data_IF_987145099139
#
_entry.id   IF_987145099139
#
_cell.length_a   1.000
_cell.length_b   1.000
_cell.length_c   1.000
_cell.angle_alpha   90.00
_cell.angle_beta   90.00
_cell.angle_gamma   90.00
#
_symmetry.space_group_name_H-M   'P 1'
#
loop_
_entity.id
_entity.type
_entity.pdbx_description
1 polymer ?
#
# COMPACT_ATOMS: atom_id res chain seq x y z
N UNK A 1 -3.44 -0.26 18.71
CA UNK A 1 -3.38 -0.06 16.68
C UNK A 1 -2.21 0.38 16.77
N UNK A 2 -1.31 -0.64 15.63
CA UNK A 2 -0.42 0.08 15.42
C UNK A 2 -0.49 1.22 14.74
N UNK A 3 0.62 2.23 14.52
CA UNK A 3 0.38 3.48 14.13
C UNK A 3 1.42 3.89 12.97
N UNK A 4 1.36 2.54 11.96
CA UNK A 4 1.89 2.51 10.55
C UNK A 4 1.62 2.18 9.31
N UNK A 5 0.23 2.37 9.58
CA UNK A 5 -0.80 2.36 8.58
C UNK A 5 -0.78 3.48 7.70
N UNK A 6 -0.36 3.66 6.67
CA UNK A 6 -0.64 4.59 5.44
C UNK A 6 -1.66 4.22 4.17
N UNK A 7 -2.34 5.08 4.07
CA UNK A 7 -3.28 5.13 2.65
C UNK A 7 -2.82 4.77 1.80
N UNK A 8 -3.77 3.61 1.17
CA UNK A 8 -3.21 3.31 -0.47
C UNK A 8 -3.83 4.75 -1.46
N UNK A 9 -2.76 4.69 -2.57
CA UNK A 9 -3.03 5.23 -3.67
C UNK A 9 -4.45 4.52 -4.63
N UNK A 10 -4.94 4.96 -5.85
CA UNK A 10 -5.89 4.20 -6.53
C UNK A 10 -4.73 3.39 -7.14
N UNK A 11 -3.27 3.55 -7.90
CA UNK A 11 -2.55 2.74 -8.73
C UNK A 11 -2.26 1.51 -7.98
N UNK A 12 -2.20 1.90 -6.48
CA UNK A 12 -1.27 0.74 -5.91
C UNK A 12 -1.89 -0.18 -5.78
N UNK A 13 -0.82 -1.37 -5.65
CA UNK A 13 -1.39 -3.04 -6.26
C UNK A 13 -1.38 -3.91 -5.36
N UNK A 14 -2.31 -4.31 -4.46
CA UNK A 14 -2.13 -5.49 -3.09
C UNK A 14 -2.41 -6.29 -3.93
N UNK A 15 -1.74 -7.33 -3.03
CA UNK A 15 -1.73 -9.13 -3.51
C UNK A 15 -2.21 -9.72 -2.34
N UNK A 16 -2.94 -10.76 -2.03
CA UNK A 16 -3.64 -11.16 -0.92
C UNK A 16 -3.34 -12.37 -0.63
N UNK A 17 -2.49 -13.43 0.13
CA UNK A 17 -2.48 -14.43 0.65
C UNK A 17 -3.71 -15.19 0.59
N UNK A 18 -5.09 -15.11 1.49
CA UNK A 18 -5.97 -15.85 1.00
C UNK A 18 -7.15 -14.69 1.38
N UNK A 19 -8.51 -15.08 1.66
CA UNK A 19 -9.95 -14.73 1.48
C UNK A 19 -10.10 -13.44 0.97
N UNK A 20 -10.77 -14.01 -0.30
CA UNK A 20 -11.00 -12.06 -1.15
C UNK A 20 -12.38 -11.95 -0.23
N UNK A 21 -12.36 -10.30 -0.09
CA UNK A 21 -13.88 -9.98 0.18
C UNK A 21 -14.75 -9.21 -0.53
N UNK A 22 -14.41 -9.17 -1.74
CA UNK A 22 -14.60 -8.08 -2.91
C UNK A 22 -14.16 -8.48 -4.24
N UNK A 23 -12.85 -8.43 -4.72
CA UNK A 23 -12.44 -8.96 -5.33
C UNK A 23 -11.91 -9.88 -5.78
N UNK A 24 -12.21 -11.06 -6.95
CA UNK A 24 -12.45 -12.30 -6.76
C UNK A 24 -10.85 -12.75 -7.55
N UNK A 25 -9.70 -11.72 -7.96
CA UNK A 25 -8.45 -11.85 -7.97
C UNK A 25 -7.89 -11.55 -6.67
N UNK A 26 -6.82 -12.31 -6.24
CA UNK A 26 -6.18 -12.17 -5.13
C UNK A 26 -5.11 -10.87 -5.41
N UNK A 27 -4.51 -10.60 -6.58
CA UNK A 27 -3.84 -9.49 -7.23
C UNK A 27 -4.70 -8.55 -7.46
N UNK A 28 -4.99 -6.90 -6.85
CA UNK A 28 -6.08 -6.04 -7.65
C UNK A 28 -4.92 -4.61 -6.87
N UNK A 29 -5.73 -3.43 -8.11
CA UNK A 29 -5.47 -2.13 -7.63
C UNK A 29 -6.25 -1.75 -6.86
N UNK A 30 -5.97 -0.67 -6.19
CA UNK A 30 -7.14 -0.07 -5.33
C UNK A 30 -8.34 0.54 -6.32
N UNK A 31 -8.06 0.78 -6.89
CA UNK A 31 -8.99 0.94 -8.04
C UNK A 31 -9.94 0.05 -8.81
N UNK A 32 -9.70 -1.11 -8.57
CA UNK A 32 -10.49 -1.59 -8.87
C UNK A 32 -11.33 -2.50 -7.74
N UNK A 33 -10.87 -2.62 -6.81
CA UNK A 33 -11.50 -2.69 -5.48
C UNK A 33 -12.39 -1.98 -5.44
N UNK A 34 -12.36 -0.73 -5.01
CA UNK A 34 -13.28 0.74 -5.22
C UNK A 34 -14.30 0.51 -6.58
N UNK A 35 -14.23 -0.12 -7.30
CA UNK A 35 -15.10 0.13 -8.37
C UNK A 35 -15.51 -1.28 -7.69
N UNK A 36 -15.51 -2.39 -7.49
CA UNK A 36 -16.43 -3.46 -6.64
C UNK A 36 -17.26 -3.28 -5.94
N UNK A 37 -16.74 -2.26 -4.77
CA UNK A 37 -17.66 -1.96 -3.73
C UNK A 37 -18.06 -1.22 -3.84
N UNK A 38 -18.19 0.14 -4.95
CA UNK A 38 -19.17 0.88 -5.44
C UNK A 38 -20.29 -0.10 -6.02
N UNK A 39 -19.78 -0.71 -6.95
CA UNK A 39 -20.66 -1.69 -7.52
C UNK A 39 -21.93 -2.32 -6.63
N UNK A 40 -21.23 -2.74 -5.36
CA UNK A 40 -22.36 -3.12 -4.45
C UNK A 40 -22.98 -2.29 -4.00
N UNK A 41 -22.46 -1.49 -3.80
CA UNK A 41 -23.15 0.08 -2.64
C UNK A 41 -24.10 0.61 -3.70
N UNK A 42 -23.82 0.54 -5.29
CA UNK A 42 -25.02 1.09 -6.17
C UNK A 42 -26.02 0.21 -6.27
N UNK A 43 -26.29 -0.80 -5.81
CA UNK A 43 -27.26 -1.85 -5.74
C UNK A 43 -27.91 -2.00 -4.85
N UNK A 44 -27.45 -0.90 -3.76
CA UNK A 44 -28.63 -0.57 -2.44
C UNK A 44 -29.18 0.71 -2.91
N UNK A 45 -30.13 0.35 -1.93
CA UNK A 45 -31.65 1.57 -2.37
C UNK A 45 -31.01 2.99 -1.51
N UNK A 46 -30.95 4.05 -2.35
CA UNK A 46 -31.01 5.38 -1.41
C UNK A 46 -29.12 5.80 -2.94
N UNK A 47 -28.28 5.02 -3.26
CA UNK A 47 -27.56 5.46 -4.04
C UNK A 47 -27.82 6.91 -4.61
N UNK A 48 -26.45 7.68 -4.25
CA UNK A 48 -26.65 9.06 -4.77
C UNK A 48 -25.41 10.10 -5.03
N UNK A 49 -25.34 11.04 -6.04
CA UNK A 49 -24.31 11.40 -6.17
C UNK A 49 -23.12 11.96 -5.21
N UNK A 50 -24.04 12.46 -4.05
CA UNK A 50 -23.46 12.98 -2.79
C UNK A 50 -22.63 11.59 -2.63
N UNK A 51 -23.16 10.22 -2.49
CA UNK A 51 -22.32 9.08 -1.89
C UNK A 51 -21.23 8.80 -2.96
N UNK A 52 -20.64 9.16 -4.36
CA UNK A 52 -20.06 8.66 -4.88
C UNK A 52 -18.96 9.04 -4.56
N UNK A 53 -18.96 10.74 -3.82
CA UNK A 53 -17.62 11.23 -3.10
C UNK A 53 -16.79 10.61 -2.51
N UNK A 54 -17.64 9.42 -1.46
CA UNK A 54 -16.66 9.03 -0.95
C UNK A 54 -15.73 7.92 -1.37
N UNK A 55 -15.83 7.91 -2.58
CA UNK A 55 -15.06 6.77 -3.28
C UNK A 55 -13.85 7.92 -4.11
N UNK A 56 -14.07 8.89 -4.02
CA UNK A 56 -13.96 10.35 -5.14
C UNK A 56 -12.57 11.00 -4.22
N UNK A 57 -12.72 12.51 -4.26
CA UNK A 57 -12.35 13.94 -3.80
C UNK A 57 -12.70 13.61 -2.08
N UNK A 58 -14.07 12.59 -1.90
CA UNK A 58 -14.14 13.35 -0.38
C UNK A 58 -15.27 13.91 -0.16
N UNK A 59 -15.82 13.23 1.25
CA UNK A 59 -16.40 14.41 2.03
C UNK A 59 -16.36 15.33 2.92
N UNK A 60 -16.96 16.88 2.82
CA UNK A 60 -16.19 17.89 3.57
C UNK A 60 -17.02 17.13 5.12
N UNK A 61 -16.29 17.28 5.98
CA UNK A 61 -16.71 17.16 7.48
C UNK A 61 -15.83 17.79 8.06
N UNK A 62 -16.12 17.18 9.91
CA UNK A 62 -15.04 17.67 10.97
C UNK A 62 -15.16 16.57 11.91
N UNK A 63 -13.63 16.34 12.20
CA UNK A 63 -13.03 15.81 13.55
C UNK A 63 -12.68 16.54 14.83
N UNK A 64 -13.19 15.46 15.68
CA UNK A 64 -12.75 15.79 16.81
C UNK A 64 -11.87 14.34 17.48
N UNK A 65 -10.52 14.83 17.31
CA UNK A 65 -9.78 13.63 18.54
C UNK A 65 -9.95 13.63 19.99
N UNK A 66 -10.03 12.82 20.34
CA UNK A 66 -9.90 12.78 21.68
C UNK A 66 -8.56 13.65 22.26
N UNK A 67 -8.93 14.24 23.43
CA UNK A 67 -7.81 15.13 24.05
C UNK A 67 -8.06 16.24 22.85
N UNK A 68 -8.50 16.76 22.04
CA UNK A 68 -8.30 18.03 21.63
C UNK A 68 -9.22 19.04 21.69
N UNK A 69 -9.13 20.09 21.94
CA UNK A 69 -9.96 21.06 22.22
C UNK A 69 -10.69 21.75 20.83
N UNK A 70 -10.55 21.42 19.98
CA UNK A 70 -11.69 21.96 18.93
C UNK A 70 -11.99 20.79 17.40
N UNK A 71 -12.77 21.32 17.11
CA UNK A 71 -12.93 20.23 15.78
C UNK A 71 -12.36 21.22 14.62
N UNK A 72 -11.98 19.81 13.93
CA UNK A 72 -10.80 20.85 12.83
C UNK A 72 -11.84 20.12 11.35
N UNK A 73 -12.01 21.21 10.33
CA UNK A 73 -12.59 20.97 9.14
C UNK A 73 -11.77 20.26 8.21
N UNK A 74 -12.22 19.49 7.38
CA UNK A 74 -11.48 18.64 6.71
C UNK A 74 -12.26 17.68 5.20
N UNK A 75 -11.40 16.34 4.98
CA UNK A 75 -12.40 15.56 3.78
C UNK A 75 -12.06 14.05 4.34
N UNK A 76 -13.25 13.44 4.39
CA UNK A 76 -12.95 11.43 4.54
C UNK A 76 -13.30 11.20 2.85
N UNK A 77 -12.79 9.74 2.79
CA UNK A 77 -12.99 9.35 2.06
C UNK A 77 -13.13 8.04 2.59
N UNK A 78 -13.12 6.78 1.70
CA UNK A 78 -12.46 5.25 1.58
C UNK A 78 -11.67 5.00 0.75
N UNK A 79 -10.79 4.77 1.45
CA UNK A 79 -9.56 4.04 0.53
C UNK A 79 -8.71 2.69 1.48
N UNK A 80 -8.25 1.35 1.32
CA UNK A 80 -7.49 1.06 1.81
C UNK A 80 -6.09 1.14 2.64
N UNK A 81 -5.41 1.05 3.74
CA UNK A 81 -3.95 0.98 4.25
C UNK A 81 -3.15 -0.32 4.33
N UNK A 82 -2.04 0.14 4.25
CA UNK A 82 -1.13 -0.84 4.37
C UNK A 82 0.28 0.02 5.82
N UNK A 83 0.33 -1.79 6.04
CA UNK A 83 1.54 -1.70 7.01
C UNK A 83 2.69 -2.91 6.45
N UNK A 84 4.04 -1.90 6.09
CA UNK A 84 4.63 -3.06 5.66
C UNK A 84 5.75 -3.72 6.55
N UNK A 85 6.35 -4.97 6.43
CA UNK A 85 6.55 -5.56 7.68
C UNK A 85 8.16 -4.68 7.88
N UNK A 86 8.28 -4.93 8.93
CA UNK A 86 9.92 -4.24 9.14
C UNK A 86 10.97 -5.46 9.24
N UNK A 87 11.65 -5.65 7.70
CA UNK A 87 12.68 -6.85 7.53
C UNK A 87 13.84 -6.13 8.35
N UNK A 88 14.11 -7.16 9.16
CA UNK A 88 15.63 -6.26 10.05
C UNK A 88 16.76 -6.41 8.61
N UNK A 89 17.06 -5.80 7.92
CA UNK A 89 17.89 -5.81 7.21
C UNK A 89 19.30 -5.62 8.66
N UNK A 90 19.90 -6.57 8.17
CA UNK A 90 21.25 -6.28 8.37
C UNK A 90 21.50 -5.24 7.40
N UNK A 91 22.35 -4.87 8.63
CA UNK A 91 22.79 -3.46 7.86
C UNK A 91 24.18 -3.65 7.68
N UNK A 92 24.88 -3.87 6.44
CA UNK A 92 26.02 -4.10 5.93
C UNK A 92 26.50 -2.81 5.80
N UNK A 93 27.35 -2.38 7.07
CA UNK A 93 27.68 -0.74 6.86
C UNK A 93 28.82 -1.03 6.46
N UNK A 94 29.32 -0.34 4.84
CA UNK A 94 29.99 0.71 3.98
C UNK A 94 30.65 1.20 5.47
N UNK A 95 31.64 0.76 6.07
CA UNK A 95 32.49 1.82 6.30
C UNK A 95 33.89 1.00 6.89
N UNK A 96 34.78 0.83 6.35
CA UNK A 96 35.77 -0.02 6.41
C UNK A 96 36.80 -0.10 7.52
N UNK A 97 37.34 -1.36 7.55
CA UNK A 97 38.64 -1.86 7.13
C UNK A 97 39.15 -2.87 7.77
N UNK A 98 39.41 -3.67 6.83
CA UNK A 98 40.33 -5.02 6.70
C UNK A 98 40.05 -6.10 7.90
N UNK A 99 39.12 -7.25 6.99
CA UNK A 99 40.03 -8.52 7.25
C UNK A 99 39.07 -9.60 6.14
N UNK A 100 39.60 -10.80 5.48
CA UNK A 100 39.82 -11.00 4.24
C UNK A 100 38.33 -11.99 4.11
N UNK A 101 37.22 -11.54 3.69
CA UNK A 101 36.47 -12.67 3.71
C UNK A 101 35.53 -11.61 1.98
N UNK A 102 36.13 -12.43 1.19
CA UNK A 102 35.13 -12.09 -0.05
C UNK A 102 33.81 -11.95 0.10
N UNK A 103 32.78 -11.44 0.60
CA UNK A 103 31.71 -11.81 -0.03
C UNK A 103 31.27 -11.68 -1.53
N UNK A 104 31.17 -12.88 -2.23
CA UNK A 104 30.56 -12.57 -4.00
C UNK A 104 29.69 -12.84 -3.98
N UNK A 105 29.22 -11.45 -4.33
CA UNK A 105 27.86 -10.90 -5.12
C UNK A 105 27.51 -11.81 -5.51
N UNK A 106 26.31 -12.65 -5.51
CA UNK A 106 25.47 -13.19 -6.30
C UNK A 106 25.14 -13.18 -7.81
N UNK A 107 25.47 -11.61 -8.13
CA UNK A 107 25.42 -11.00 -9.59
C UNK A 107 26.85 -10.95 -9.77
N UNK A 108 28.00 -11.43 -9.71
CA UNK A 108 29.02 -11.75 -9.91
C UNK A 108 29.22 -12.86 -10.57
N UNK A 109 28.90 -13.70 -10.15
CA UNK A 109 28.83 -15.12 -10.82
C UNK A 109 28.38 -15.27 -12.31
N UNK A 110 27.37 -14.44 -12.45
CA UNK A 110 26.59 -14.55 -13.38
C UNK A 110 27.81 -13.86 -15.00
N UNK A 111 28.35 -12.51 -14.42
CA UNK A 111 29.60 -11.74 -14.95
C UNK A 111 30.46 -12.47 -15.56
N UNK A 112 30.76 -13.41 -15.25
CA UNK A 112 31.63 -14.94 -15.38
C UNK A 112 31.42 -15.31 -16.33
N UNK A 113 30.22 -15.63 -16.77
CA UNK A 113 29.92 -16.72 -17.53
C UNK A 113 29.28 -15.69 -19.07
N UNK A 114 29.74 -14.67 -19.29
CA UNK A 114 29.66 -14.41 -20.63
C UNK A 114 30.67 -14.85 -21.15
N UNK A 115 30.42 -15.64 -21.97
CA UNK A 115 31.61 -15.58 -23.43
C UNK A 115 31.40 -13.88 -23.92
N UNK A 116 33.02 -13.13 -24.01
CA UNK A 116 33.35 -12.60 -24.87
C UNK A 116 33.21 -12.97 -26.07
N UNK A 117 32.34 -12.53 -27.26
CA UNK A 117 31.96 -12.74 -28.47
C UNK A 117 33.07 -11.94 -29.36
N UNK A 118 34.03 -12.99 -29.99
CA UNK A 118 35.18 -12.89 -30.98
C UNK A 118 35.25 -12.27 -32.06
#
# INVERSE_FOLDING_TARGET
MSDNFNALKRDDVVSLYSDEILVTNRTFTISEFITAMMTIIKAQAGWTVVKEKWFGEGIDCKILKPGAKSWQRGKVRITLEFEPEKLEVAEITESGKSADTKVVSPLDDLRQKMPKES
#
